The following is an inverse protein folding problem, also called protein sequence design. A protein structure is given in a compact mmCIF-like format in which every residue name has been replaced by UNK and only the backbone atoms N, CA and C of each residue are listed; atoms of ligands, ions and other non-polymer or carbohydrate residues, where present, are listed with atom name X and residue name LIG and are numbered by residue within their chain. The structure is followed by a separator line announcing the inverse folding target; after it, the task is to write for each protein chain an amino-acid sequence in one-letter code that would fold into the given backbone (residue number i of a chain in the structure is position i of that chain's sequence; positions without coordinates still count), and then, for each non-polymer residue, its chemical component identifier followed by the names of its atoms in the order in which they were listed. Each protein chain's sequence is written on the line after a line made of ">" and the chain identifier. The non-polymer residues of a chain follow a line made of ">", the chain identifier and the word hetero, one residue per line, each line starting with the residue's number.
data_IF_964059918114
#
_entry.id   IF_964059918114
#
_cell.length_a   1.000
_cell.length_b   1.000
_cell.length_c   1.000
_cell.angle_alpha   90.00
_cell.angle_beta   90.00
_cell.angle_gamma   90.00
#
_symmetry.space_group_name_H-M   'P 1'
#
loop_
_entity.id
_entity.type
_entity.pdbx_description
1 polymer ?
#
# COMPACT_ATOMS: atom_id res chain seq x y z
N UNK A 1 48.04 -37.09 -51.41
CA UNK A 1 47.05 -36.14 -51.02
C UNK A 1 46.23 -36.54 -50.26
N UNK A 2 45.63 -35.39 -48.96
CA UNK A 2 44.80 -35.61 -48.14
C UNK A 2 43.47 -35.95 -49.05
N UNK A 3 42.61 -37.27 -48.26
CA UNK A 3 41.36 -37.68 -48.67
C UNK A 3 40.51 -36.72 -48.51
N UNK A 4 39.76 -36.14 -49.76
CA UNK A 4 38.48 -35.52 -49.67
C UNK A 4 37.75 -35.42 -48.59
N UNK A 5 37.48 -36.27 -47.70
CA UNK A 5 36.60 -36.41 -46.83
C UNK A 5 37.32 -36.07 -45.55
N UNK A 6 38.24 -35.85 -45.11
CA UNK A 6 39.01 -35.01 -44.46
C UNK A 6 38.65 -33.33 -44.30
N UNK A 7 38.94 -33.10 -45.66
CA UNK A 7 38.58 -31.76 -46.12
C UNK A 7 37.13 -31.32 -46.08
N UNK A 8 36.40 -32.07 -46.16
CA UNK A 8 34.96 -31.90 -46.32
C UNK A 8 34.19 -32.44 -44.26
N UNK A 9 35.15 -33.15 -43.64
CA UNK A 9 34.74 -33.13 -42.26
C UNK A 9 35.25 -31.92 -41.86
N UNK A 10 36.71 -31.34 -41.86
CA UNK A 10 36.82 -29.87 -41.62
C UNK A 10 36.01 -28.80 -41.66
N UNK A 11 35.79 -28.96 -42.72
CA UNK A 11 34.68 -27.57 -43.23
C UNK A 11 33.18 -27.68 -42.20
N UNK A 12 32.68 -28.96 -42.06
CA UNK A 12 31.47 -29.01 -41.01
C UNK A 12 32.23 -28.90 -39.33
N UNK A 13 33.60 -29.26 -38.82
CA UNK A 13 33.55 -29.11 -37.60
C UNK A 13 33.48 -27.26 -37.40
N UNK A 14 34.31 -26.63 -38.49
CA UNK A 14 34.39 -25.24 -39.19
C UNK A 14 32.88 -24.72 -38.58
N UNK A 15 31.53 -25.81 -39.02
CA UNK A 15 30.22 -25.07 -39.07
C UNK A 15 29.99 -25.05 -37.62
N UNK A 16 29.95 -26.07 -36.87
CA UNK A 16 30.14 -26.49 -35.60
C UNK A 16 30.64 -25.73 -34.85
N UNK A 17 31.76 -25.37 -34.63
CA UNK A 17 32.40 -24.02 -33.68
C UNK A 17 31.66 -22.70 -33.88
N UNK A 18 31.01 -22.65 -35.01
CA UNK A 18 30.30 -21.03 -35.37
C UNK A 18 29.12 -21.28 -34.47
N UNK A 19 28.73 -22.14 -34.69
CA UNK A 19 27.00 -22.41 -34.27
C UNK A 19 26.72 -22.64 -32.54
N UNK A 20 28.18 -22.92 -31.94
CA UNK A 20 28.27 -23.28 -30.70
C UNK A 20 28.61 -22.01 -30.22
N UNK A 21 30.00 -21.45 -31.05
CA UNK A 21 29.84 -19.72 -30.31
C UNK A 21 28.82 -18.67 -30.37
N UNK A 22 27.76 -18.95 -31.55
CA UNK A 22 26.48 -18.28 -31.32
C UNK A 22 25.31 -18.67 -30.41
N UNK A 23 25.89 -19.88 -30.13
CA UNK A 23 24.31 -20.44 -28.84
C UNK A 23 25.28 -19.84 -27.84
N UNK A 24 26.59 -19.82 -27.53
CA UNK A 24 27.03 -19.11 -25.99
C UNK A 24 26.95 -17.71 -26.38
N UNK A 25 26.78 -17.03 -27.14
CA UNK A 25 26.63 -15.67 -27.19
C UNK A 25 25.00 -14.85 -26.61
N UNK A 26 24.37 -16.25 -26.90
CA UNK A 26 23.01 -15.99 -26.33
C UNK A 26 22.70 -15.71 -24.80
N UNK A 27 21.73 -14.20 -24.14
CA UNK A 27 21.36 -14.68 -22.67
C UNK A 27 20.93 -15.84 -21.97
N UNK A 28 21.17 -15.51 -20.73
CA UNK A 28 20.78 -16.92 -20.07
C UNK A 28 19.17 -16.81 -19.93
N UNK A 29 19.03 -15.30 -19.57
CA UNK A 29 17.04 -15.13 -19.78
C UNK A 29 17.01 -14.75 -21.08
N UNK A 30 16.15 -15.26 -21.90
CA UNK A 30 16.27 -14.98 -23.31
C UNK A 30 14.67 -14.35 -23.10
N UNK A 31 14.44 -13.32 -24.33
CA UNK A 31 13.10 -13.38 -25.24
C UNK A 31 12.83 -14.94 -25.83
N UNK A 32 11.21 -14.42 -26.38
CA UNK A 32 10.87 -15.57 -26.98
C UNK A 32 11.43 -15.81 -28.84
N UNK A 33 11.90 -14.20 -28.79
CA UNK A 33 12.48 -14.30 -30.44
C UNK A 33 13.61 -14.98 -29.88
N UNK A 34 14.68 -14.67 -29.10
CA UNK A 34 15.90 -15.53 -28.66
C UNK A 34 15.79 -16.89 -28.42
N UNK A 35 14.55 -17.16 -27.55
CA UNK A 35 14.79 -19.12 -27.47
C UNK A 35 14.39 -19.27 -28.90
N UNK A 36 13.51 -18.85 -30.05
CA UNK A 36 13.36 -19.38 -31.46
C UNK A 36 14.58 -19.33 -31.99
N UNK A 37 15.32 -18.44 -31.65
CA UNK A 37 16.90 -18.32 -32.32
C UNK A 37 17.76 -19.74 -31.88
N UNK A 38 17.89 -20.14 -30.70
CA UNK A 38 18.30 -20.89 -29.79
C UNK A 38 17.53 -22.38 -30.65
N UNK A 39 15.93 -22.20 -30.63
CA UNK A 39 15.73 -24.03 -31.39
C UNK A 39 16.53 -23.83 -33.06
N UNK A 40 16.73 -23.20 -33.62
CA UNK A 40 17.30 -22.79 -34.86
C UNK A 40 18.45 -23.00 -35.33
N UNK A 41 19.72 -22.65 -33.66
CA UNK A 41 21.11 -23.36 -33.59
C UNK A 41 20.87 -24.34 -33.46
N UNK A 42 20.38 -24.69 -32.61
CA UNK A 42 20.32 -26.19 -31.86
C UNK A 42 19.93 -27.27 -33.15
N UNK A 43 19.01 -26.88 -34.05
CA UNK A 43 18.74 -28.07 -34.87
C UNK A 43 19.64 -28.09 -36.27
N UNK A 44 20.65 -26.63 -36.32
CA UNK A 44 21.75 -26.21 -37.16
C UNK A 44 22.55 -27.53 -36.54
N UNK A 45 22.76 -27.50 -35.45
CA UNK A 45 23.98 -28.05 -34.46
C UNK A 45 24.14 -29.43 -34.28
N UNK A 46 22.95 -29.75 -34.36
CA UNK A 46 22.45 -31.38 -34.66
C UNK A 46 22.76 -31.91 -36.17
N UNK A 47 22.32 -31.32 -36.88
CA UNK A 47 22.51 -31.55 -38.33
C UNK A 47 23.95 -31.83 -38.47
N UNK A 48 24.49 -30.51 -38.49
CA UNK A 48 26.27 -30.58 -38.06
C UNK A 48 27.05 -31.52 -38.12
N UNK A 49 26.76 -31.51 -36.69
CA UNK A 49 27.12 -33.44 -35.83
C UNK A 49 26.99 -34.40 -36.76
N UNK A 50 25.83 -34.86 -36.99
CA UNK A 50 25.05 -35.62 -37.50
C UNK A 50 25.90 -35.94 -38.58
N UNK A 51 26.11 -35.04 -39.48
CA UNK A 51 26.67 -34.82 -40.80
C UNK A 51 28.21 -35.00 -40.67
N UNK A 52 29.34 -34.94 -39.74
CA UNK A 52 30.05 -34.72 -38.96
C UNK A 52 30.80 -36.24 -38.53
N UNK A 53 29.60 -36.66 -38.15
CA UNK A 53 29.91 -38.38 -37.46
C UNK A 53 29.93 -39.52 -38.55
N UNK A 54 29.06 -38.97 -39.60
CA UNK A 54 29.25 -39.40 -40.86
C UNK A 54 30.46 -39.73 -41.33
N UNK A 55 31.10 -38.66 -41.69
CA UNK A 55 32.71 -38.79 -41.92
C UNK A 55 33.37 -39.06 -40.99
N UNK A 56 33.29 -39.68 -40.09
CA UNK A 56 34.10 -40.65 -39.35
C UNK A 56 34.22 -41.67 -39.40
N UNK A 57 33.34 -42.50 -40.03
CA UNK A 57 33.19 -43.85 -40.47
C UNK A 57 33.99 -43.95 -41.82
N UNK A 58 34.05 -42.89 -42.51
CA UNK A 58 34.93 -43.10 -43.58
C UNK A 58 36.38 -42.52 -43.67
N UNK A 59 36.30 -42.02 -42.74
CA UNK A 59 37.60 -41.24 -42.35
C UNK A 59 38.53 -42.52 -41.78
N UNK A 60 37.94 -43.38 -40.82
CA UNK A 60 38.27 -44.52 -40.60
C UNK A 60 38.63 -45.30 -41.81
N UNK A 61 37.95 -46.10 -42.46
CA UNK A 61 38.29 -46.70 -43.57
C UNK A 61 38.92 -46.20 -44.27
N UNK A 62 39.40 -45.04 -44.70
CA UNK A 62 40.50 -44.30 -45.52
C UNK A 62 41.90 -44.28 -44.56
N UNK A 63 41.54 -44.22 -43.26
CA UNK A 63 43.25 -44.12 -42.58
C UNK A 63 43.73 -46.29 -42.45
N UNK A 64 42.68 -47.04 -42.36
CA UNK A 64 43.03 -48.69 -42.81
C UNK A 64 43.46 -48.43 -44.06
N UNK A 65 43.03 -47.95 -44.85
CA UNK A 65 43.38 -48.27 -46.32
C UNK A 65 44.34 -47.85 -47.02
N UNK A 66 45.06 -46.49 -46.29
CA UNK A 66 46.36 -46.20 -46.48
C UNK A 66 47.14 -46.33 -45.48
N UNK A 67 47.40 -47.50 -44.88
CA UNK A 67 48.14 -47.52 -44.08
C UNK A 67 48.72 -46.76 -43.03
N UNK A 68 47.45 -46.08 -42.49
CA UNK A 68 48.05 -44.71 -41.33
C UNK A 68 49.02 -45.11 -40.84
N UNK A 69 49.99 -44.53 -39.75
CA UNK A 69 50.91 -44.44 -38.73
C UNK A 69 49.77 -43.94 -37.52
N UNK A 70 50.54 -45.07 -36.22
CA UNK A 70 49.97 -44.51 -35.05
C UNK A 70 49.75 -43.00 -35.03
N UNK A 71 50.59 -42.08 -35.04
CA UNK A 71 50.67 -40.89 -34.71
C UNK A 71 49.15 -40.02 -35.46
N UNK A 72 48.67 -40.03 -36.43
CA UNK A 72 48.14 -40.12 -37.76
C UNK A 72 46.41 -40.78 -36.63
N UNK A 73 46.67 -41.88 -36.64
CA UNK A 73 45.28 -42.31 -36.05
C UNK A 73 44.85 -41.42 -34.58
N UNK A 74 46.03 -41.37 -33.58
CA UNK A 74 45.78 -40.81 -32.19
C UNK A 74 45.69 -38.72 -32.69
N UNK A 75 46.23 -38.82 -33.75
CA UNK A 75 46.05 -37.22 -33.99
C UNK A 75 43.71 -37.14 -34.81
N UNK A 76 43.59 -38.21 -35.09
CA UNK A 76 42.31 -38.13 -35.58
C UNK A 76 41.36 -38.23 -34.11
N UNK A 77 41.87 -39.34 -33.31
CA UNK A 77 41.12 -39.43 -32.44
C UNK A 77 41.13 -38.35 -31.38
N UNK A 78 41.88 -37.48 -31.43
CA UNK A 78 41.69 -36.27 -30.21
C UNK A 78 40.92 -35.64 -30.78
N UNK A 79 40.63 -35.20 -32.36
CA UNK A 79 40.04 -34.08 -33.05
C UNK A 79 38.47 -34.65 -32.51
N UNK A 80 38.45 -36.14 -32.73
CA UNK A 80 37.07 -36.47 -32.43
C UNK A 80 36.42 -36.05 -31.15
N UNK A 81 37.27 -36.42 -29.78
CA UNK A 81 36.91 -36.85 -29.00
C UNK A 81 36.84 -35.13 -28.45
N UNK A 82 37.36 -34.20 -28.49
CA UNK A 82 37.34 -32.84 -28.62
C UNK A 82 36.13 -32.15 -29.31
N UNK A 83 35.87 -32.63 -30.31
CA UNK A 83 34.86 -31.98 -30.94
C UNK A 83 33.14 -32.63 -30.48
N UNK A 84 33.00 -34.13 -30.28
CA UNK A 84 32.19 -34.73 -29.61
C UNK A 84 32.12 -34.03 -27.71
N UNK A 85 33.10 -33.58 -27.55
CA UNK A 85 32.94 -32.48 -25.84
C UNK A 85 32.92 -31.24 -26.22
N UNK A 86 32.95 -30.62 -26.95
CA UNK A 86 32.30 -29.30 -27.47
C UNK A 86 30.95 -29.31 -27.47
N UNK A 87 30.57 -30.22 -28.40
CA UNK A 87 29.31 -30.21 -28.98
C UNK A 87 28.16 -31.09 -27.65
N UNK A 88 29.01 -31.93 -26.42
CA UNK A 88 28.15 -32.46 -25.56
C UNK A 88 27.93 -31.10 -24.18
N UNK A 89 28.95 -29.85 -23.89
CA UNK A 89 28.83 -28.85 -23.81
C UNK A 89 28.11 -28.10 -24.24
N UNK A 90 28.11 -27.42 -25.74
CA UNK A 90 27.07 -26.91 -26.04
C UNK A 90 25.48 -27.62 -25.53
N UNK A 91 25.35 -28.78 -26.16
CA UNK A 91 23.87 -29.31 -25.34
C UNK A 91 23.57 -29.02 -24.33
N UNK A 92 24.47 -28.91 -22.89
CA UNK A 92 23.82 -28.62 -21.63
C UNK A 92 23.86 -27.10 -21.37
N UNK A 93 24.42 -25.86 -22.37
CA UNK A 93 23.78 -25.39 -22.07
C UNK A 93 22.90 -24.61 -23.00
N UNK A 94 21.67 -25.20 -23.72
CA UNK A 94 21.14 -24.92 -24.38
C UNK A 94 19.61 -25.68 -23.86
N UNK A 95 20.15 -26.30 -22.66
CA UNK A 95 19.35 -27.09 -21.61
C UNK A 95 19.14 -26.00 -20.70
N UNK A 96 20.39 -25.55 -19.97
CA UNK A 96 20.54 -24.60 -19.45
C UNK A 96 19.53 -23.37 -19.31
N UNK A 97 20.07 -22.82 -20.39
CA UNK A 97 19.00 -21.62 -20.79
C UNK A 97 17.56 -22.12 -20.83
N UNK A 98 17.35 -23.08 -21.89
CA UNK A 98 15.75 -23.58 -21.90
C UNK A 98 14.87 -23.32 -20.42
N UNK A 99 15.53 -24.42 -19.22
CA UNK A 99 15.29 -24.70 -18.18
C UNK A 99 15.21 -22.89 -17.47
N UNK A 100 16.33 -22.12 -17.56
CA UNK A 100 16.19 -20.78 -17.00
C UNK A 100 14.65 -19.98 -17.54
N UNK A 101 14.57 -19.88 -18.98
CA UNK A 101 13.55 -19.51 -19.60
C UNK A 101 12.19 -19.78 -18.83
N UNK A 102 12.32 -21.26 -18.74
CA UNK A 102 10.61 -21.77 -18.48
C UNK A 102 10.56 -21.21 -16.66
N UNK A 103 11.84 -21.18 -15.53
CA UNK A 103 11.65 -20.47 -14.47
C UNK A 103 11.21 -19.25 -15.03
N UNK A 104 11.42 -18.41 -15.56
CA UNK A 104 11.35 -16.98 -15.73
C UNK A 104 9.68 -17.02 -16.26
N UNK A 105 9.48 -17.90 -17.25
CA UNK A 105 8.04 -17.67 -17.46
C UNK A 105 6.91 -18.07 -16.02
N UNK A 106 7.31 -19.00 -15.47
CA UNK A 106 6.42 -19.78 -14.19
C UNK A 106 6.18 -18.33 -12.93
N UNK A 107 7.92 -17.73 -13.29
CA UNK A 107 7.75 -16.81 -12.12
C UNK A 107 6.57 -15.55 -12.67
N UNK A 108 7.08 -14.79 -13.78
CA UNK A 108 5.69 -14.30 -14.40
C UNK A 108 4.24 -14.32 -14.51
N UNK A 109 3.68 -15.62 -14.25
CA UNK A 109 2.51 -16.51 -14.11
C UNK A 109 1.91 -16.21 -12.90
N UNK A 110 3.13 -16.46 -11.45
CA UNK A 110 2.82 -16.71 -10.59
C UNK A 110 2.43 -15.11 -9.85
N UNK A 111 3.17 -14.29 -10.48
CA UNK A 111 2.91 -12.68 -10.46
C UNK A 111 2.31 -12.02 -10.91
N UNK A 112 1.68 -12.42 -12.11
CA UNK A 112 0.24 -12.10 -12.67
C UNK A 112 -0.95 -12.63 -11.67
N UNK A 113 -1.27 -14.26 -11.46
CA UNK A 113 -1.92 -14.21 -10.79
C UNK A 113 -2.20 -13.61 -9.37
N UNK A 114 -1.09 -13.38 -8.60
CA UNK A 114 -1.09 -12.61 -7.35
C UNK A 114 -1.88 -11.20 -7.65
N UNK A 115 -1.20 -10.48 -8.80
CA UNK A 115 -1.82 -9.32 -9.11
C UNK A 115 -3.48 -9.29 -9.29
N UNK A 116 -3.67 -10.81 -10.03
CA UNK A 116 -5.08 -10.81 -10.33
C UNK A 116 -5.75 -11.03 -9.03
N UNK A 117 -5.16 -11.65 -7.74
CA UNK A 117 -6.12 -12.09 -6.51
C UNK A 117 -6.07 -10.70 -5.77
N UNK A 118 -4.60 -9.72 -5.95
CA UNK A 118 -4.85 -8.67 -5.06
C UNK A 118 -6.20 -7.45 -5.65
N UNK A 119 -6.27 -7.40 -6.93
CA UNK A 119 -7.24 -6.46 -8.14
C UNK A 119 -8.34 -7.48 -7.77
N UNK A 120 -8.58 -8.71 -7.39
CA UNK A 120 -9.87 -9.53 -7.29
C UNK A 120 -10.26 -8.82 -5.46
N UNK A 121 -9.25 -8.86 -4.57
CA UNK A 121 -9.34 -8.37 -2.80
C UNK A 121 -10.10 -6.79 -3.03
N UNK A 122 -9.31 -6.04 -4.03
CA UNK A 122 -9.68 -5.33 -4.18
C UNK A 122 -11.15 -4.45 -4.20
N UNK A 123 -11.84 -5.08 -5.54
CA UNK A 123 -12.82 -5.67 -5.97
C UNK A 123 -13.80 -6.11 -4.91
N UNK A 124 -13.79 -6.72 -4.23
CA UNK A 124 -14.56 -6.97 -3.37
C UNK A 124 -14.21 -6.09 -2.72
N UNK A 125 -13.57 -5.49 -1.82
CA UNK A 125 -13.39 -4.59 -0.90
C UNK A 125 -14.18 -3.33 -1.31
N UNK A 126 -14.01 -3.29 -2.53
CA UNK A 126 -15.07 -1.57 -3.37
C UNK A 126 -16.74 -2.13 -2.99
N UNK A 127 -17.08 -3.32 -3.37
CA UNK A 127 -17.99 -3.90 -3.99
C UNK A 127 -18.64 -4.32 -1.98
N UNK A 128 -18.20 -4.49 -0.77
CA UNK A 128 -18.24 -4.36 0.44
C UNK A 128 -18.21 -2.99 0.77
N UNK A 129 -17.68 -1.87 0.45
CA UNK A 129 -18.42 -0.29 0.39
C UNK A 129 -19.41 0.25 -0.20
N UNK A 130 -19.20 -0.18 -1.26
CA UNK A 130 -20.48 0.02 -2.13
C UNK A 130 -22.10 -0.89 -1.79
N UNK A 131 -21.70 -2.09 -0.83
CA UNK A 131 -22.81 -2.06 -0.50
C UNK A 131 -23.39 -1.69 0.95
N UNK A 132 -22.38 -0.93 1.55
CA UNK A 132 -22.14 -0.75 2.97
C UNK A 132 -23.16 0.63 2.51
N UNK A 133 -22.47 1.55 1.62
CA UNK A 133 -22.85 2.80 1.09
C UNK A 133 -24.66 2.72 0.59
N UNK A 134 -25.02 1.40 -0.33
CA UNK A 134 -26.40 1.56 -0.70
C UNK A 134 -27.19 0.88 0.75
N UNK A 135 -26.88 0.20 1.23
CA UNK A 135 -28.22 -0.27 2.91
C UNK A 135 -27.51 1.32 3.51
N UNK A 136 -27.10 2.49 3.45
CA UNK A 136 -27.11 3.26 4.27
C UNK A 136 -28.06 4.43 3.43
N UNK A 137 -28.10 4.48 2.11
CA UNK A 137 -28.92 4.92 1.20
C UNK A 137 -30.29 4.59 1.33
N UNK A 138 -30.49 3.24 1.37
CA UNK A 138 -31.96 2.68 1.48
C UNK A 138 -32.64 3.00 2.47
N UNK A 139 -31.94 2.89 4.31
CA UNK A 139 -32.09 3.28 5.21
C UNK A 139 -32.64 4.73 5.24
N UNK A 140 -31.63 5.61 4.61
CA UNK A 140 -31.64 6.94 4.62
C UNK A 140 -33.17 7.25 4.17
N UNK A 141 -33.29 6.77 3.52
CA UNK A 141 -34.68 7.32 2.83
C UNK A 141 -36.31 6.77 3.45
N UNK A 142 -36.25 5.95 4.39
CA UNK A 142 -36.91 5.34 5.07
C UNK A 142 -36.90 6.08 6.26
N UNK A 143 -35.45 6.39 6.69
CA UNK A 143 -35.31 7.49 7.60
C UNK A 143 -36.32 8.71 7.63
N UNK A 144 -35.78 9.30 6.52
CA UNK A 144 -36.50 10.67 6.08
C UNK A 144 -38.00 10.73 5.87
N UNK A 145 -38.79 9.55 5.56
CA UNK A 145 -40.06 9.15 5.64
C UNK A 145 -40.63 9.79 7.07
N UNK A 146 -40.02 8.62 8.32
CA UNK A 146 -40.37 8.69 9.24
C UNK A 146 -39.93 10.55 10.36
N UNK A 147 -39.09 10.82 9.80
CA UNK A 147 -38.80 12.25 10.39
C UNK A 147 -39.60 12.93 9.88
N UNK A 148 -40.03 13.13 8.68
CA UNK A 148 -41.21 13.74 7.89
C UNK A 148 -42.28 13.71 8.49
N UNK A 149 -42.70 12.64 9.08
CA UNK A 149 -44.30 12.42 9.77
C UNK A 149 -43.85 12.89 10.71
N UNK A 150 -42.86 12.85 11.25
CA UNK A 150 -42.54 13.06 12.87
C UNK A 150 -42.64 14.36 13.43
N UNK A 151 -42.01 15.12 12.72
CA UNK A 151 -41.92 16.83 12.39
C UNK A 151 -43.42 17.53 12.66
N UNK A 152 -44.01 17.14 11.64
CA UNK A 152 -45.35 17.23 10.98
C UNK A 152 -46.47 16.82 12.61
N UNK A 153 -45.94 16.03 13.41
CA UNK A 153 -47.26 15.49 14.70
C UNK A 153 -46.68 16.63 15.82
N UNK A 154 -45.75 17.70 15.63
CA UNK A 154 -45.92 18.62 16.60
C UNK A 154 -46.06 19.95 16.77
N UNK A 155 -46.76 20.63 17.50
CA UNK A 155 -46.99 22.05 17.66
C UNK A 155 -46.13 22.79 18.16
N UNK A 156 -45.61 23.84 17.41
CA UNK A 156 -44.55 24.84 17.51
C UNK A 156 -44.83 25.68 18.29
N UNK A 157 -44.14 26.22 19.65
CA UNK A 157 -44.70 27.58 20.79
C UNK A 157 -44.27 28.41 19.87
N UNK A 158 -44.65 29.70 20.05
CA UNK A 158 -44.32 30.81 19.92
C UNK A 158 -43.52 31.34 20.51
N UNK A 159 -42.08 32.24 20.62
CA UNK A 159 -41.12 32.38 21.15
C UNK A 159 -41.45 34.13 21.94
N UNK A 160 -41.39 35.06 22.65
CA UNK A 160 -41.86 36.37 23.13
C UNK A 160 -40.41 37.17 22.46
N UNK A 161 -41.06 38.53 21.81
CA UNK A 161 -40.43 39.35 21.68
C UNK A 161 -39.65 40.03 22.80
N UNK A 162 -38.47 40.50 22.88
CA UNK A 162 -37.88 41.63 23.66
C UNK A 162 -37.37 42.73 22.95
N UNK A 163 -37.83 43.70 22.93
CA UNK A 163 -37.12 45.20 22.26
C UNK A 163 -35.86 45.52 23.06
N UNK A 164 -34.98 46.06 22.42
CA UNK A 164 -33.81 46.88 22.69
C UNK A 164 -33.71 48.02 21.90
N UNK A 165 -33.53 49.17 22.37
CA UNK A 165 -33.50 50.45 21.07
C UNK A 165 -32.18 50.82 21.58
N UNK A 166 -31.52 51.67 20.56
CA UNK A 166 -30.55 52.88 21.02
C UNK A 166 -29.18 52.85 21.67
N UNK A 167 -28.11 52.66 21.18
CA UNK A 167 -27.46 53.94 20.39
C UNK A 167 -26.07 54.03 19.97
N UNK A 168 -25.56 54.30 19.03
CA UNK A 168 -24.23 54.59 18.79
C UNK A 168 -23.83 56.19 19.16
N UNK A 169 -22.32 56.32 19.10
CA UNK A 169 -21.34 56.37 18.77
C UNK A 169 -20.06 56.06 19.30
N UNK A 170 -18.82 55.59 19.26
CA UNK A 170 -17.97 56.55 18.69
C UNK A 170 -16.39 55.28 18.22
N UNK A 171 -15.30 55.69 17.60
CA UNK A 171 -14.62 55.31 17.09
C UNK A 171 -12.72 55.35 18.48
N UNK A 172 -12.52 54.34 19.01
CA UNK A 172 -11.27 54.78 19.81
C UNK A 172 -10.96 52.83 18.95
N UNK A 173 -9.26 53.03 18.76
CA UNK A 173 -8.55 52.27 18.21
C UNK A 173 -8.11 51.75 19.62
N UNK A 174 -8.59 50.66 20.43
CA UNK A 174 -8.11 50.21 21.62
C UNK A 174 -7.61 48.83 20.73
N UNK A 175 -6.23 48.49 21.10
CA UNK A 175 -5.74 47.36 20.95
C UNK A 175 -6.51 46.61 22.11
N UNK A 176 -7.28 45.83 21.39
CA UNK A 176 -7.93 44.63 22.27
C UNK A 176 -6.83 43.70 22.60
N UNK A 177 -6.22 43.32 23.83
CA UNK A 177 -5.69 42.15 24.47
C UNK A 177 -6.76 41.42 24.61
N UNK A 178 -6.94 40.53 23.78
CA UNK A 178 -7.62 39.37 24.21
C UNK A 178 -7.01 38.59 25.42
N UNK A 179 -7.82 38.46 26.50
CA UNK A 179 -7.60 37.28 27.27
C UNK A 179 -6.39 36.18 27.07
N UNK A 180 -5.31 36.39 27.45
CA UNK A 180 -4.40 35.11 26.95
C UNK A 180 -5.10 33.76 27.29
N UNK A 181 -5.29 33.36 26.41
CA UNK A 181 -6.20 31.44 25.87
C UNK A 181 -4.95 30.49 26.78
N UNK A 182 -5.38 30.33 28.21
CA UNK A 182 -4.79 29.11 28.78
C UNK A 182 -4.61 28.06 28.02
N UNK A 183 -3.42 27.83 28.08
CA UNK A 183 -3.43 26.12 26.80
C UNK A 183 -3.53 24.95 27.50
N UNK A 184 -4.88 24.21 27.78
CA UNK A 184 -4.76 23.09 28.37
C UNK A 184 -3.76 22.15 28.21
N UNK A 185 -3.43 21.23 29.59
CA UNK A 185 -2.41 20.03 29.05
C UNK A 185 -2.94 19.13 28.48
N UNK A 186 -2.07 18.50 27.59
CA UNK A 186 -2.62 17.05 26.89
C UNK A 186 -1.61 16.24 27.25
N UNK A 187 -2.56 15.29 27.57
CA UNK A 187 -2.37 13.73 28.05
C UNK A 187 -2.20 12.43 27.33
N UNK A 188 -2.37 12.63 25.82
CA UNK A 188 -2.78 12.35 24.82
C UNK A 188 -4.20 11.63 23.59
N UNK A 189 -4.87 12.25 24.37
CA UNK A 189 -6.24 11.90 23.46
C UNK A 189 -6.50 12.73 22.40
N UNK A 190 -6.53 12.05 21.61
CA UNK A 190 -6.86 12.65 20.33
C UNK A 190 -7.53 13.59 19.51
N UNK A 191 -8.69 13.21 20.21
CA UNK A 191 -10.01 13.81 20.05
C UNK A 191 -9.55 15.68 20.72
N UNK A 192 -8.70 15.55 21.66
CA UNK A 192 -8.05 16.87 22.22
C UNK A 192 -6.53 17.50 21.15
N UNK A 193 -6.37 16.81 21.04
CA UNK A 193 -4.72 17.31 19.80
C UNK A 193 -5.42 18.57 18.75
N UNK A 194 -6.67 18.67 18.13
CA UNK A 194 -6.53 19.61 17.39
C UNK A 194 -6.44 21.33 18.35
N UNK A 195 -7.62 21.12 19.01
CA UNK A 195 -7.71 21.83 20.17
C UNK A 195 -6.33 22.19 20.93
N UNK A 196 -5.41 21.65 21.64
CA UNK A 196 -4.31 21.45 22.03
C UNK A 196 -3.56 22.25 20.65
N UNK A 197 -3.02 21.76 19.98
CA UNK A 197 -1.98 22.34 18.83
C UNK A 197 -2.46 23.90 18.51
N UNK A 198 -3.64 23.79 18.18
CA UNK A 198 -3.79 25.08 18.09
C UNK A 198 -3.61 26.42 19.04
N UNK A 199 -3.84 25.59 20.11
CA UNK A 199 -3.82 26.73 21.03
C UNK A 199 -2.33 26.89 21.72
N UNK A 200 -1.36 25.94 21.45
CA UNK A 200 0.12 25.74 21.59
C UNK A 200 0.83 26.22 20.20
N UNK A 201 -0.03 26.57 19.01
CA UNK A 201 0.71 27.13 18.05
C UNK A 201 0.53 28.76 18.11
N UNK A 202 -0.36 28.98 18.15
CA UNK A 202 -0.63 30.61 18.74
C UNK A 202 -0.11 30.89 19.49
N UNK A 203 0.05 30.41 20.96
CA UNK A 203 0.46 31.04 22.10
C UNK A 203 2.34 31.18 21.71
N UNK A 204 3.03 30.04 21.26
CA UNK A 204 4.35 29.41 21.69
C UNK A 204 5.13 28.83 20.65
N UNK A 205 4.63 28.19 19.37
CA UNK A 205 4.87 27.78 18.54
C UNK A 205 5.27 28.63 17.00
N UNK A 206 3.93 29.74 17.02
CA UNK A 206 4.59 30.55 16.84
C UNK A 206 5.02 31.84 17.04
N UNK A 207 5.19 31.78 18.00
CA UNK A 207 5.96 33.32 19.08
C UNK A 207 7.82 33.30 18.26
N UNK A 208 8.26 34.33 18.71
CA UNK A 208 10.04 34.52 18.79
C UNK A 208 10.36 33.52 19.57
N UNK A 209 9.95 32.74 20.46
CA UNK A 209 10.65 32.11 21.42
C UNK A 209 12.23 31.75 20.50
N UNK A 210 13.07 30.85 21.16
CA UNK A 210 14.15 29.60 20.70
C UNK A 210 13.23 28.56 20.64
N UNK A 211 14.10 27.45 19.77
CA UNK A 211 13.51 26.03 19.69
C UNK A 211 13.61 25.60 20.75
N UNK A 212 14.61 25.77 21.71
CA UNK A 212 14.99 25.22 23.32
C UNK A 212 13.86 25.31 24.42
N UNK A 213 13.48 26.75 23.94
CA UNK A 213 12.17 27.27 25.08
C UNK A 213 11.09 26.45 24.90
N UNK A 214 10.74 26.90 22.94
CA UNK A 214 9.70 26.51 23.07
C UNK A 214 9.80 24.39 23.16
N UNK A 215 10.20 23.90 23.19
CA UNK A 215 11.11 23.03 23.62
C UNK A 215 10.24 22.38 25.39
N UNK A 216 10.86 23.45 25.87
CA UNK A 216 10.77 23.32 27.81
C UNK A 216 9.32 23.34 27.82
N UNK A 217 8.49 24.53 27.36
CA UNK A 217 7.23 24.85 27.15
C UNK A 217 6.46 24.08 27.01
N UNK A 218 6.97 23.12 25.56
CA UNK A 218 6.05 21.86 25.42
C UNK A 218 6.11 20.78 26.22
N UNK A 219 7.46 19.90 26.66
CA UNK A 219 7.36 19.46 27.68
C UNK A 219 6.58 19.73 29.13
N UNK A 220 6.78 20.73 29.54
CA UNK A 220 5.73 21.44 30.54
C UNK A 220 4.09 20.87 30.24
N UNK A 221 3.04 21.35 28.92
CA UNK A 221 2.19 20.73 28.49
C UNK A 221 1.84 19.75 28.25
N UNK A 222 2.27 18.71 27.62
CA UNK A 222 2.68 17.70 27.93
C UNK A 222 2.35 17.02 28.86
N UNK A 223 1.21 15.84 28.94
CA UNK A 223 1.26 15.21 30.68
C UNK A 223 1.31 13.65 29.74
N UNK A 224 1.21 11.96 30.43
CA UNK A 224 0.72 11.23 30.57
C UNK A 224 1.41 10.33 29.43
N UNK A 225 0.56 9.87 28.50
CA UNK A 225 1.44 9.10 27.52
C UNK A 225 2.30 10.38 26.13
N UNK A 226 1.45 11.63 26.14
CA UNK A 226 1.89 12.19 25.41
C UNK A 226 3.11 12.72 25.88
N UNK A 227 3.70 12.59 26.75
CA UNK A 227 4.69 13.09 27.82
C UNK A 227 5.93 12.86 27.40
N UNK A 228 5.58 10.80 27.22
CA UNK A 228 6.39 9.88 27.46
C UNK A 228 7.36 9.78 26.18
N UNK A 229 5.88 9.82 25.03
CA UNK A 229 7.11 10.39 23.59
C UNK A 229 8.07 11.34 23.51
N UNK A 230 8.15 12.20 24.18
CA UNK A 230 9.12 13.37 24.20
C UNK A 230 9.79 13.90 25.30
N UNK A 231 9.88 12.31 26.13
CA UNK A 231 10.41 12.78 27.43
C UNK A 231 12.02 12.33 27.24
N UNK A 232 12.12 11.97 26.59
CA UNK A 232 13.62 10.67 26.22
C UNK A 232 14.40 11.49 25.08
N UNK A 233 13.67 13.12 24.81
CA UNK A 233 14.52 14.09 24.20
C UNK A 233 15.07 15.28 24.68
N UNK A 234 16.43 14.90 24.81
CA UNK A 234 17.43 16.38 25.23
C UNK A 234 17.19 17.40 25.17
N UNK A 235 17.10 18.21 25.91
CA UNK A 235 16.02 19.67 25.77
C UNK A 235 17.32 20.69 24.84
N UNK A 236 17.07 20.00 23.37
CA UNK A 236 18.20 20.53 22.24
C UNK A 236 17.35 21.65 21.04
N UNK A 237 17.32 22.58 20.38
CA UNK A 237 16.88 23.07 19.56
C UNK A 237 16.61 22.25 18.08
N UNK A 238 17.31 21.04 18.26
CA UNK A 238 16.89 19.97 17.21
C UNK A 238 16.40 19.06 17.33
N UNK A 239 16.30 18.79 18.90
CA UNK A 239 15.35 17.61 19.36
C UNK A 239 13.53 18.51 19.28
N UNK A 240 13.53 19.68 18.98
CA UNK A 240 12.25 20.05 19.01
C UNK A 240 11.55 19.88 17.80
N UNK A 241 11.77 19.73 16.69
CA UNK A 241 11.31 19.76 15.77
C UNK A 241 11.09 17.87 15.38
N UNK A 242 11.72 17.21 16.01
CA UNK A 242 11.44 15.34 16.23
C UNK A 242 10.73 15.56 16.90
N UNK A 243 10.61 16.23 18.14
CA UNK A 243 8.96 15.86 19.06
C UNK A 243 7.76 16.21 17.94
N UNK A 244 7.86 17.77 17.80
CA UNK A 244 6.85 18.22 17.07
C UNK A 244 6.23 17.10 15.61
N UNK A 245 7.59 16.64 14.94
CA UNK A 245 6.78 15.70 14.31
C UNK A 245 6.75 14.35 14.64
N UNK A 246 7.10 13.71 15.82
CA UNK A 246 6.52 12.37 16.24
C UNK A 246 4.75 12.61 16.85
N UNK A 247 4.66 13.67 17.59
CA UNK A 247 3.24 13.90 18.30
C UNK A 247 2.82 14.19 16.89
N UNK A 248 2.79 14.86 15.63
CA UNK A 248 2.09 15.17 14.87
C UNK A 248 1.57 14.16 13.45
N UNK A 249 2.46 13.03 13.77
CA UNK A 249 2.29 11.61 13.25
C UNK A 249 1.82 10.45 14.11
N UNK A 250 1.34 10.71 15.34
CA UNK A 250 0.60 10.14 15.88
C UNK A 250 -0.67 10.52 16.20
N UNK A 251 -0.97 11.89 16.15
CA UNK A 251 -2.11 12.84 16.93
C UNK A 251 -2.07 13.50 15.80
N UNK A 252 -1.44 14.24 14.56
CA UNK A 252 -2.38 14.67 13.89
C UNK A 252 -2.60 14.34 12.29
N UNK A 253 -3.18 12.87 12.73
CA UNK A 253 -3.49 12.02 11.55
C UNK A 253 -5.42 12.11 11.63
N UNK A 254 -5.44 12.68 10.42
CA UNK A 254 -7.07 13.08 10.15
C UNK A 254 -7.76 11.72 9.87
N UNK A 255 -7.61 10.55 9.89
CA UNK A 255 -8.07 9.19 9.53
C UNK A 255 -7.82 8.93 11.04
N UNK A 256 -6.67 8.70 12.19
CA UNK A 256 -6.88 8.51 13.48
C UNK A 256 -7.76 9.24 14.16
N UNK A 257 -8.15 10.27 13.96
CA UNK A 257 -8.83 10.99 14.56
C UNK A 257 -10.47 10.55 13.98
N UNK A 258 -10.61 10.59 13.11
CA UNK A 258 -11.77 9.88 12.47
C UNK A 258 -12.27 8.46 12.89
N UNK A 259 -11.39 7.89 13.16
CA UNK A 259 -11.05 6.48 13.78
C UNK A 259 -11.68 6.35 15.09
N UNK A 260 -11.20 7.55 15.56
CA UNK A 260 -11.51 7.40 17.43
C UNK A 260 -13.02 8.24 17.63
N UNK A 261 -13.06 8.95 16.88
CA UNK A 261 -14.55 9.68 16.68
C UNK A 261 -15.73 8.05 16.80
N UNK A 262 -15.60 7.69 15.59
CA UNK A 262 -16.29 6.41 15.43
C UNK A 262 -15.93 5.11 17.19
N UNK A 263 -15.08 4.77 17.16
CA UNK A 263 -14.30 4.35 18.45
C UNK A 263 -15.56 4.67 19.33
N UNK A 264 -15.33 6.16 19.86
CA UNK A 264 -16.35 6.85 20.97
C UNK A 264 -18.02 6.70 20.50
N UNK A 265 -18.46 6.35 19.49
CA UNK A 265 -20.04 6.87 19.10
C UNK A 265 -20.04 5.01 19.03
N UNK A 266 -19.02 3.95 18.87
CA UNK A 266 -19.37 2.91 18.93
C UNK A 266 -19.74 2.14 20.59
N UNK A 267 -18.88 2.58 21.73
CA UNK A 267 -18.59 2.42 22.66
C UNK A 267 -19.76 3.09 23.71
N UNK A 268 -20.52 4.28 23.27
CA UNK A 268 -21.48 4.92 24.29
C UNK A 268 -21.97 3.82 24.67
N UNK A 269 -22.72 4.10 25.99
CA UNK A 269 -23.34 3.92 26.73
C UNK A 269 -24.66 3.70 26.74
N UNK A 270 -25.70 2.45 26.33
CA UNK A 270 -26.99 2.62 26.98
C UNK A 270 -27.79 3.49 28.09
N UNK A 271 -28.73 4.04 27.94
CA UNK A 271 -29.36 4.64 28.89
C UNK A 271 -30.13 3.37 29.53
N UNK A 272 -30.61 3.16 30.92
CA UNK A 272 -30.89 2.28 31.29
C UNK A 272 -31.98 2.74 31.64
N UNK A 273 -33.04 4.01 31.93
CA UNK A 273 -34.28 4.51 32.48
C UNK A 273 -35.00 5.46 31.81
N UNK A 274 -35.89 5.26 30.92
CA UNK A 274 -36.61 6.52 30.20
C UNK A 274 -37.00 7.77 30.78
N UNK A 275 -37.00 7.88 32.23
CA UNK A 275 -36.99 8.72 33.14
C UNK A 275 -35.89 9.51 33.44
N UNK A 276 -34.92 9.33 33.66
CA UNK A 276 -33.42 10.03 33.31
C UNK A 276 -32.82 10.80 32.02
N UNK A 277 -33.99 12.33 32.11
CA UNK A 277 -33.93 12.73 31.18
C UNK A 277 -31.94 13.76 31.52
N UNK A 278 -32.05 13.86 32.32
CA UNK A 278 -30.55 13.76 32.68
C UNK A 278 -28.96 13.39 31.59
N UNK A 279 -29.27 11.78 31.82
CA UNK A 279 -28.30 10.75 31.24
C UNK A 279 -28.81 10.70 29.59
N UNK A 280 -29.97 10.96 29.47
CA UNK A 280 -30.87 11.39 27.65
C UNK A 280 -29.96 12.40 27.37
N UNK A 281 -30.35 13.50 27.92
CA UNK A 281 -29.76 14.74 27.81
C UNK A 281 -28.14 14.88 27.61
N UNK A 282 -27.59 14.34 28.06
CA UNK A 282 -25.95 14.14 27.62
C UNK A 282 -26.07 12.76 26.97
N UNK A 283 -26.47 11.98 26.56
CA UNK A 283 -26.19 10.93 25.26
C UNK A 283 -26.06 12.25 24.50
N UNK A 284 -27.72 12.79 24.09
CA UNK A 284 -27.83 13.16 23.28
C UNK A 284 -27.01 13.78 22.56
N UNK A 285 -25.99 15.23 23.68
CA UNK A 285 -24.90 16.40 23.77
C UNK A 285 -23.86 15.28 23.07
N UNK A 286 -23.42 14.41 23.47
CA UNK A 286 -22.57 13.93 23.05
C UNK A 286 -22.11 13.00 21.38
N UNK A 287 -23.55 12.60 21.19
CA UNK A 287 -23.39 12.33 20.25
C UNK A 287 -23.39 13.31 18.72
N UNK A 288 -24.25 14.51 19.23
CA UNK A 288 -24.29 15.41 18.54
C UNK A 288 -23.04 16.21 18.33
N UNK A 289 -22.12 16.19 19.52
CA UNK A 289 -20.56 16.65 19.37
C UNK A 289 -20.05 16.07 18.13
N UNK A 290 -20.02 14.34 18.78
CA UNK A 290 -18.96 13.65 17.45
C UNK A 290 -19.65 13.87 16.09
N UNK A 291 -21.05 13.64 16.12
CA UNK A 291 -21.45 13.75 14.52
C UNK A 291 -20.75 15.27 13.76
N UNK A 292 -20.78 16.55 14.90
CA UNK A 292 -20.64 17.61 13.97
C UNK A 292 -18.99 17.44 14.03
N UNK A 293 -18.10 17.03 15.02
CA UNK A 293 -16.93 17.04 14.69
C UNK A 293 -16.20 15.88 13.48
N UNK A 294 -17.01 14.97 13.09
CA UNK A 294 -16.64 14.31 12.21
C UNK A 294 -17.08 14.74 10.80
N UNK A 295 -18.23 15.71 10.70
CA UNK A 295 -19.19 16.45 9.40
C UNK A 295 -17.75 17.85 9.39
N UNK A 296 -17.10 18.53 10.17
CA UNK A 296 -15.77 19.35 10.29
C UNK A 296 -14.21 18.51 9.54
N UNK A 297 -14.62 17.55 9.94
CA UNK A 297 -13.52 16.63 9.61
C UNK A 297 -13.99 16.30 7.90
N UNK A 298 -14.95 16.71 7.40
CA UNK A 298 -15.12 16.16 5.70
C UNK A 298 -15.92 14.85 5.66
N UNK A 299 -16.07 14.39 6.94
CA UNK A 299 -17.13 13.08 6.89
C UNK A 299 -18.40 13.43 7.24
N UNK A 300 -19.13 13.29 5.71
CA UNK A 300 -20.67 13.66 5.75
C UNK A 300 -21.77 12.92 6.38
N UNK A 301 -22.48 13.53 7.52
CA UNK A 301 -23.45 12.70 8.46
C UNK A 301 -24.09 11.52 7.73
N UNK A 302 -24.00 11.39 6.03
CA UNK A 302 -24.91 10.75 5.51
C UNK A 302 -24.10 9.37 5.35
N UNK A 303 -22.70 9.31 5.32
CA UNK A 303 -21.92 8.56 5.09
C UNK A 303 -21.79 7.41 6.18
N UNK A 304 -22.07 8.11 7.35
CA UNK A 304 -21.80 7.22 8.75
C UNK A 304 -23.46 7.05 9.60
N UNK A 305 -24.45 8.14 9.34
CA UNK A 305 -25.22 8.18 10.40
C UNK A 305 -26.28 6.55 10.03
N UNK A 306 -26.46 5.75 8.68
CA UNK A 306 -27.09 4.32 9.14
C UNK A 306 -26.41 3.69 9.42
N UNK A 307 -25.18 3.19 9.61
CA UNK A 307 -24.61 2.50 10.64
C UNK A 307 -24.21 3.09 12.23
N UNK A 308 -24.03 4.18 12.05
CA UNK A 308 -24.56 4.59 13.77
C UNK A 308 -26.14 4.83 13.98
N UNK A 309 -27.04 4.78 13.45
CA UNK A 309 -28.50 5.04 13.78
C UNK A 309 -29.17 3.94 14.24
N UNK A 310 -28.53 2.54 13.83
CA UNK A 310 -28.99 1.66 14.28
C UNK A 310 -28.14 1.12 15.60
N UNK A 311 -27.01 1.50 15.71
CA UNK A 311 -26.66 1.70 16.73
C UNK A 311 -27.29 2.90 18.00
N UNK A 312 -27.45 3.91 17.75
CA UNK A 312 -27.87 4.90 18.57
C UNK A 312 -29.41 4.44 18.85
N UNK A 313 -30.20 4.28 18.26
CA UNK A 313 -31.39 3.20 18.66
C UNK A 313 -31.45 2.49 19.90
N UNK A 314 -30.47 1.49 20.06
CA UNK A 314 -29.54 0.90 20.86
C UNK A 314 -29.49 1.28 22.53
N UNK A 315 -29.27 2.55 21.94
CA UNK A 315 -28.66 3.67 23.25
C UNK A 315 -29.92 4.04 23.89
N UNK A 316 -31.05 4.01 23.47
CA UNK A 316 -32.01 4.78 23.92
C UNK A 316 -33.24 3.66 24.57
N UNK A 317 -33.90 3.87 26.28
CA UNK A 317 -34.20 2.91 26.52
C UNK A 317 -35.61 2.38 25.39
N UNK A 318 -36.24 1.17 26.07
CA UNK A 318 -37.03 0.96 24.96
C UNK A 318 -38.79 1.33 25.54
N UNK A 319 -38.47 1.86 26.67
CA UNK A 319 -39.61 2.85 27.33
C UNK A 319 -40.01 3.77 25.98
N UNK A 320 -38.84 3.98 25.49
CA UNK A 320 -38.52 5.46 24.27
C UNK A 320 -39.24 4.88 22.97
N UNK A 321 -38.95 3.97 21.86
CA UNK A 321 -39.08 3.36 21.31
C UNK A 321 -40.41 3.53 20.97
N UNK A 322 -41.40 3.41 21.12
CA UNK A 322 -42.86 3.61 21.11
C UNK A 322 -43.59 4.70 21.72
N UNK A 323 -43.19 5.54 21.06
CA UNK A 323 -44.63 6.43 21.13
C UNK A 323 -44.86 7.42 19.51
N UNK A 324 -45.00 7.11 18.44
CA UNK A 324 -45.89 7.29 18.08
C UNK A 324 -46.36 6.27 16.83
#
# INVERSE_FOLDING_TARGET
>A
MAPTTKGSRTTVKGHITKTINLINGLKTVMTQEELNNLEILETKLIGYYETYKGFLNTIQDELNDADADQAEYDAETDITYQTQDDVLNANAVIKLKRREWLNMLKKKEKEEEERKQEQKEEERDKRILALIQQQVMNQATTTRDIITQVIAAIPTPQAPVVNVTTAAPSQSTHSMRLPQRQIKHFKGDILEWTQFWESFNAAIHSSTLTNVQKFDYLKEYLKGEANLIVNNLELTDANYQVAIDELTRRYGKKQVMIDAHFNKLHTLQPVKDGNDVQALRSLQLNLQWHISALETLGIPTTSFGGLLGTQLIKLIPSSLHSSS
#
